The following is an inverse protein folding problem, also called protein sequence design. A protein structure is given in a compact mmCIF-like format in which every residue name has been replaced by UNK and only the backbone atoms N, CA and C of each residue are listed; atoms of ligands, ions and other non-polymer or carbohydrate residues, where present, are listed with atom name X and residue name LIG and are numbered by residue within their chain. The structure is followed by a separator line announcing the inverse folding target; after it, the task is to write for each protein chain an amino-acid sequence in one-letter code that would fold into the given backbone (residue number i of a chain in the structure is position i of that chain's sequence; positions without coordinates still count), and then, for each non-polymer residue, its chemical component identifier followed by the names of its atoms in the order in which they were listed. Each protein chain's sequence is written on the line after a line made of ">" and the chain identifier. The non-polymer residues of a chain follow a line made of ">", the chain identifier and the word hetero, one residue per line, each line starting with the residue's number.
data_IF_940550468613
#
_entry.id   IF_940550468613
#
_cell.length_a   1.000
_cell.length_b   1.000
_cell.length_c   1.000
_cell.angle_alpha   90.00
_cell.angle_beta   90.00
_cell.angle_gamma   90.00
#
_symmetry.space_group_name_H-M   'P 1'
#
loop_
_entity.id
_entity.type
_entity.pdbx_description
1 polymer ?
#
# COMPACT_ATOMS: atom_id res chain seq x y z
N UNK A 1 -21.55 59.26 3.04
CA UNK A 1 -20.76 60.65 2.33
C UNK A 1 -19.74 60.71 3.52
N UNK A 2 -18.44 59.49 3.41
CA UNK A 2 -17.10 59.34 3.24
C UNK A 2 -15.93 60.15 3.63
N UNK A 3 -15.60 59.66 4.62
CA UNK A 3 -14.10 59.89 4.80
C UNK A 3 -13.13 58.88 5.29
N UNK A 4 -12.66 58.56 4.11
CA UNK A 4 -10.97 58.71 4.29
C UNK A 4 -9.89 57.71 5.43
N UNK A 5 -9.68 56.78 5.08
CA UNK A 5 -8.20 56.70 4.83
C UNK A 5 -7.33 55.22 5.60
N UNK A 6 -6.94 54.18 4.66
CA UNK A 6 -5.45 53.26 5.64
C UNK A 6 -5.27 52.57 6.19
N UNK A 7 -4.83 51.16 6.31
CA UNK A 7 -3.90 50.47 6.31
C UNK A 7 -4.47 49.60 7.72
N UNK A 8 -4.14 48.28 7.44
CA UNK A 8 -3.05 47.33 7.93
C UNK A 8 -3.46 45.76 7.92
N UNK A 9 -1.91 45.46 7.20
CA UNK A 9 -2.18 44.12 6.89
C UNK A 9 -2.63 42.94 7.87
N UNK A 10 -2.79 42.12 7.45
CA UNK A 10 -3.78 40.85 8.33
C UNK A 10 -3.00 39.42 8.32
N UNK A 11 -1.95 39.74 9.04
CA UNK A 11 -1.72 38.09 8.97
C UNK A 11 -2.52 37.17 8.50
N UNK A 12 -2.43 35.96 8.44
CA UNK A 12 -3.44 34.94 8.07
C UNK A 12 -3.57 34.44 9.77
N UNK A 13 -5.07 34.61 9.80
CA UNK A 13 -5.66 33.74 10.61
C UNK A 13 -5.46 32.55 10.77
N UNK A 14 -5.01 31.83 11.84
CA UNK A 14 -4.89 30.31 11.82
C UNK A 14 -6.36 30.25 12.24
N UNK A 15 -6.75 29.04 10.89
CA UNK A 15 -8.23 28.70 11.50
C UNK A 15 -7.96 27.86 12.47
N UNK A 16 -8.18 27.94 13.75
CA UNK A 16 -8.72 26.58 14.88
C UNK A 16 -9.72 25.89 13.86
N UNK A 17 -8.82 24.93 14.07
CA UNK A 17 -9.75 23.60 13.64
C UNK A 17 -10.70 23.25 14.56
N UNK A 18 -11.99 23.15 14.42
CA UNK A 18 -13.01 22.81 15.33
C UNK A 18 -12.71 21.58 15.66
N UNK A 19 -12.69 20.81 16.83
CA UNK A 19 -12.40 19.56 17.93
C UNK A 19 -14.08 18.99 17.21
N UNK A 20 -13.70 18.40 16.55
CA UNK A 20 -14.78 17.10 16.35
C UNK A 20 -15.17 16.57 17.32
N UNK A 21 -16.32 15.60 18.04
CA UNK A 21 -16.07 15.16 19.09
C UNK A 21 -14.89 13.49 19.10
N UNK A 22 -14.91 12.80 19.75
CA UNK A 22 -13.32 11.90 19.63
C UNK A 22 -14.53 10.69 18.59
N UNK A 23 -14.95 10.77 17.35
CA UNK A 23 -16.00 9.67 16.91
C UNK A 23 -15.02 8.28 16.56
N UNK A 24 -14.93 7.27 17.75
CA UNK A 24 -14.69 5.68 17.49
C UNK A 24 -15.44 5.55 16.24
N UNK A 25 -14.74 4.84 15.17
CA UNK A 25 -15.75 4.59 13.89
C UNK A 25 -14.52 3.05 13.52
N UNK A 26 -15.21 2.29 13.62
CA UNK A 26 -15.38 0.41 13.10
C UNK A 26 -15.47 0.57 11.80
N UNK A 27 -14.69 0.33 11.10
CA UNK A 27 -14.27 -0.18 9.72
C UNK A 27 -13.90 -1.60 9.31
N UNK A 28 -14.59 -2.61 8.88
CA UNK A 28 -14.64 -3.41 7.94
C UNK A 28 -13.76 -3.23 6.57
N UNK A 29 -12.49 -3.70 6.12
CA UNK A 29 -11.73 -4.04 5.56
C UNK A 29 -11.70 -4.93 4.87
N UNK A 30 -12.12 -5.23 3.52
CA UNK A 30 -11.86 -6.58 2.71
C UNK A 30 -10.86 -6.48 1.67
N UNK A 31 -9.91 -6.68 1.18
CA UNK A 31 -8.85 -6.99 0.07
C UNK A 31 -8.94 -8.56 -0.57
N UNK A 32 -9.29 -8.45 -1.88
CA UNK A 32 -9.49 -9.29 -3.05
C UNK A 32 -8.66 -9.21 -4.14
N UNK A 33 -8.00 -8.02 -4.46
CA UNK A 33 -7.59 -7.70 -5.59
C UNK A 33 -6.57 -8.65 -6.41
N UNK A 34 -5.70 -9.51 -5.72
CA UNK A 34 -5.30 -10.81 -6.65
C UNK A 34 -5.23 -12.03 -5.79
N UNK A 35 -4.20 -12.64 -4.99
CA UNK A 35 -4.29 -14.08 -4.79
C UNK A 35 -4.10 -14.23 -3.60
N UNK A 36 -4.72 -13.30 -2.33
CA UNK A 36 -4.54 -12.98 -0.83
C UNK A 36 -6.19 -12.42 -0.74
N UNK A 37 -6.81 -13.58 -0.27
CA UNK A 37 -8.23 -13.07 0.76
C UNK A 37 -8.06 -12.36 2.06
N UNK A 38 -8.15 -11.14 2.00
CA UNK A 38 -7.68 -10.24 3.51
C UNK A 38 -9.13 -9.60 4.26
N UNK A 39 -9.80 -9.83 5.35
CA UNK A 39 -10.06 -8.85 5.94
C UNK A 39 -9.91 -8.79 7.20
N UNK A 40 -9.59 -7.09 7.55
CA UNK A 40 -9.42 -6.69 8.90
C UNK A 40 -10.44 -5.66 9.56
N UNK A 41 -10.38 -5.52 10.51
CA UNK A 41 -10.99 -4.64 11.52
C UNK A 41 -10.34 -3.31 12.41
N UNK A 42 -10.33 -2.34 11.98
CA UNK A 42 -9.44 -1.55 12.06
C UNK A 42 -10.64 -0.22 12.91
N UNK A 43 -10.03 0.40 14.32
CA UNK A 43 -10.24 1.43 14.78
C UNK A 43 -9.64 2.50 14.41
N UNK A 44 -10.89 3.62 14.11
CA UNK A 44 -9.97 5.28 14.15
C UNK A 44 -10.64 5.86 15.53
N UNK A 45 -9.61 5.74 16.40
CA UNK A 45 -10.05 6.51 17.71
C UNK A 45 -8.91 7.88 17.53
N UNK A 46 -9.96 9.19 17.38
CA UNK A 46 -9.15 10.11 17.07
C UNK A 46 -7.90 10.41 15.78
N UNK A 47 -7.21 10.88 15.68
CA UNK A 47 -5.90 10.93 15.12
C UNK A 47 -5.10 9.27 14.29
N UNK A 48 -5.80 8.08 15.45
CA UNK A 48 -4.86 7.39 15.45
C UNK A 48 -5.28 5.95 14.72
N UNK A 49 -5.03 4.96 14.49
CA UNK A 49 -5.35 3.42 13.87
C UNK A 49 -4.83 2.63 14.30
N UNK A 50 -6.07 1.85 15.03
CA UNK A 50 -5.71 1.11 15.57
C UNK A 50 -6.63 -0.17 14.98
N UNK A 51 -5.56 -1.34 14.78
CA UNK A 51 -5.97 -2.93 14.03
C UNK A 51 -6.63 -3.59 14.69
N UNK A 52 -7.69 -3.53 15.08
CA UNK A 52 -8.28 -4.90 15.90
C UNK A 52 -8.00 -6.63 15.51
N UNK A 53 -7.59 -6.63 14.46
CA UNK A 53 -7.78 -7.81 13.66
C UNK A 53 -7.36 -7.81 12.29
N UNK A 54 -6.19 -8.81 11.62
CA UNK A 54 -6.03 -8.68 10.62
C UNK A 54 -5.90 -10.22 9.72
N UNK A 55 -6.78 -10.80 9.01
CA UNK A 55 -6.94 -12.14 8.78
C UNK A 55 -6.30 -12.29 7.05
N UNK A 56 -5.32 -12.95 7.10
CA UNK A 56 -4.48 -12.91 5.53
C UNK A 56 -4.96 -14.40 5.03
N UNK A 57 -5.83 -14.73 4.15
CA UNK A 57 -5.05 -16.27 3.46
C UNK A 57 -4.67 -16.52 2.09
N UNK A 58 -3.17 -16.71 2.24
CA UNK A 58 -2.88 -16.58 0.90
C UNK A 58 -2.85 -17.68 -0.06
N UNK A 59 -3.52 -17.52 -1.58
CA UNK A 59 -3.24 -18.66 -2.60
C UNK A 59 -1.93 -19.32 -2.90
N UNK A 60 -0.50 -18.21 -2.53
CA UNK A 60 0.73 -18.74 -3.40
C UNK A 60 0.90 -20.28 -3.61
N UNK A 61 0.20 -20.92 -2.43
CA UNK A 61 1.08 -22.32 -2.31
C UNK A 61 0.03 -22.99 -3.85
N UNK A 62 -1.36 -23.04 -4.10
CA UNK A 62 -2.56 -23.17 -5.11
C UNK A 62 -1.64 -22.67 -6.38
N UNK A 63 -1.29 -21.38 -6.67
CA UNK A 63 -0.99 -20.75 -7.77
C UNK A 63 0.35 -21.16 -8.11
N UNK A 64 1.61 -21.55 -7.01
CA UNK A 64 2.66 -22.22 -7.65
C UNK A 64 3.03 -23.58 -8.35
N UNK A 65 1.23 -24.26 -8.35
CA UNK A 65 1.67 -25.62 -9.98
C UNK A 65 1.83 -24.82 -10.97
N UNK A 66 1.13 -23.66 -11.05
CA UNK A 66 0.94 -22.99 -12.58
C UNK A 66 1.91 -21.72 -12.63
N UNK A 67 3.28 -21.52 -12.15
CA UNK A 67 4.35 -20.52 -11.73
C UNK A 67 3.45 -18.79 -11.76
N UNK A 68 2.87 -18.58 -11.35
CA UNK A 68 1.64 -17.72 -11.74
C UNK A 68 0.36 -17.92 -11.02
N UNK A 69 0.00 -16.26 -11.00
CA UNK A 69 -1.45 -16.91 -10.61
C UNK A 69 -2.63 -17.07 -11.81
N UNK A 70 -3.27 -17.68 -11.25
CA UNK A 70 -4.37 -17.81 -12.53
C UNK A 70 -5.85 -17.47 -11.92
N UNK A 71 -6.50 -16.41 -12.44
CA UNK A 71 -7.20 -15.08 -12.00
C UNK A 71 -8.48 -16.19 -11.80
N UNK A 72 -9.28 -17.13 -12.53
CA UNK A 72 -10.59 -17.74 -12.05
C UNK A 72 -10.32 -18.93 -10.64
N UNK A 73 -9.17 -19.19 -10.24
CA UNK A 73 -8.77 -20.34 -9.68
C UNK A 73 -8.91 -19.44 -8.21
N UNK A 74 -8.01 -17.65 -8.02
CA UNK A 74 -8.11 -16.49 -6.95
C UNK A 74 -9.08 -16.36 -7.05
N UNK A 75 -10.33 -15.77 -8.26
CA UNK A 75 -11.53 -15.72 -8.08
C UNK A 75 -12.57 -16.91 -6.95
N UNK A 76 -11.83 -17.70 -7.07
CA UNK A 76 -12.73 -19.40 -6.30
C UNK A 76 -12.75 -19.27 -4.82
N UNK A 77 -11.24 -19.43 -4.98
CA UNK A 77 -10.56 -19.19 -3.57
C UNK A 77 -11.07 -17.97 -2.10
N UNK A 78 -10.86 -16.71 -3.39
CA UNK A 78 -11.77 -15.75 -2.17
C UNK A 78 -13.58 -15.98 -2.20
N UNK A 79 -14.11 -16.73 -3.24
CA UNK A 79 -15.78 -16.99 -2.71
C UNK A 79 -15.50 -17.83 -1.79
N UNK A 80 -14.98 -19.11 -1.29
CA UNK A 80 -14.48 -19.38 -0.46
C UNK A 80 -13.89 -19.40 1.10
N UNK A 81 -13.17 -18.59 0.81
CA UNK A 81 -12.34 -18.15 2.38
C UNK A 81 -12.57 -16.47 2.78
N UNK A 82 -13.86 -15.79 2.04
CA UNK A 82 -13.91 -14.70 2.60
C UNK A 82 -14.95 -14.50 3.53
N UNK A 83 -16.55 -15.43 3.39
CA UNK A 83 -16.92 -15.62 4.69
C UNK A 83 -16.36 -16.21 6.07
N UNK A 84 -15.19 -17.22 5.98
CA UNK A 84 -14.34 -17.83 6.98
C UNK A 84 -13.69 -16.59 7.75
N UNK A 85 -12.94 -15.89 6.76
CA UNK A 85 -12.42 -14.55 7.74
C UNK A 85 -13.04 -13.46 7.89
N UNK A 86 -14.37 -13.14 7.63
CA UNK A 86 -15.08 -11.96 8.27
C UNK A 86 -15.61 -12.72 9.54
N UNK A 87 -16.11 -14.12 9.33
CA UNK A 87 -15.88 -14.86 11.12
C UNK A 87 -15.03 -14.73 11.90
N UNK A 88 -13.94 -14.82 11.66
CA UNK A 88 -12.74 -14.92 12.50
C UNK A 88 -11.98 -13.31 12.46
N UNK A 89 -12.06 -12.73 11.68
CA UNK A 89 -11.55 -11.09 11.84
C UNK A 89 -12.74 -10.29 13.05
N UNK A 90 -14.13 -11.17 12.96
CA UNK A 90 -14.95 -10.77 14.03
C UNK A 90 -15.28 -10.96 15.35
N UNK A 91 -14.45 -12.88 15.46
CA UNK A 91 -13.95 -13.15 16.84
C UNK A 91 -12.96 -12.90 17.22
N UNK A 92 -12.11 -12.71 16.53
CA UNK A 92 -10.38 -11.98 16.93
C UNK A 92 -10.81 -10.33 17.74
N UNK A 93 -11.51 -9.21 16.65
CA UNK A 93 -11.43 -8.29 17.14
C UNK A 93 -12.93 -8.11 18.41
N UNK A 94 -13.75 -9.21 18.76
CA UNK A 94 -14.35 -9.58 19.94
C UNK A 94 -15.71 -8.02 19.83
N UNK A 95 -16.22 -8.05 18.17
CA UNK A 95 -16.99 -7.62 17.92
C UNK A 95 -18.30 -8.00 17.06
N UNK A 96 -19.79 -7.37 17.29
CA UNK A 96 -20.61 -7.66 16.38
C UNK A 96 -20.87 -7.77 15.28
N UNK A 97 -21.13 -8.16 14.04
CA UNK A 97 -21.59 -6.87 12.92
C UNK A 97 -22.37 -5.90 13.20
N UNK A 98 -23.32 -5.83 13.73
CA UNK A 98 -23.74 -4.48 14.04
C UNK A 98 -23.16 -3.29 14.84
N UNK A 99 -21.73 -3.49 15.12
CA UNK A 99 -20.94 -2.87 15.88
C UNK A 99 -19.69 -1.91 14.78
N UNK A 100 -20.11 -2.44 13.46
CA UNK A 100 -19.54 -2.10 12.50
C UNK A 100 -20.03 -0.87 12.05
N UNK A 101 -19.40 0.15 11.95
CA UNK A 101 -19.71 1.79 11.26
C UNK A 101 -19.77 2.01 10.00
N UNK A 102 -18.93 1.02 9.23
CA UNK A 102 -18.51 1.26 8.05
C UNK A 102 -17.70 -0.09 7.05
N UNK A 103 -18.17 -0.22 5.91
CA UNK A 103 -17.36 -1.32 4.86
C UNK A 103 -16.88 -0.46 3.71
N UNK A 104 -15.55 -0.83 3.30
CA UNK A 104 -14.55 -0.53 2.99
C UNK A 104 -14.19 -2.07 1.85
N UNK A 105 -14.07 -1.51 0.93
CA UNK A 105 -13.38 -2.74 0.11
C UNK A 105 -12.35 -2.06 -1.14
N UNK A 106 -11.65 -3.02 -1.36
CA UNK A 106 -10.50 -2.84 -2.36
C UNK A 106 -11.65 -2.78 -4.22
N UNK A 107 -11.56 -1.69 -4.71
CA UNK A 107 -11.96 -1.60 -5.49
C UNK A 107 -11.21 -1.65 -7.03
N UNK A 108 -9.79 -1.70 -7.12
CA UNK A 108 -9.18 -1.65 -7.73
C UNK A 108 -7.63 -1.09 -7.50
N UNK A 109 -6.96 -0.87 -8.70
CA UNK A 109 -6.33 -1.75 -9.66
C UNK A 109 -6.04 -3.36 -9.74
N UNK A 110 -6.69 -4.54 -10.18
CA UNK A 110 -6.38 -5.55 -9.39
C UNK A 110 -7.27 -6.66 -11.00
N UNK A 111 -7.28 -8.19 -10.58
CA UNK A 111 -7.56 -8.57 -11.62
C UNK A 111 -9.43 -9.44 -11.63
N UNK A 112 -9.92 -8.73 -12.50
CA UNK A 112 -11.51 -8.07 -12.56
C UNK A 112 -12.24 -9.17 -11.98
N UNK A 113 -11.93 -10.70 -12.28
CA UNK A 113 -12.66 -11.56 -11.73
C UNK A 113 -12.78 -12.05 -9.91
N UNK A 114 -11.41 -11.24 -9.39
CA UNK A 114 -11.14 -11.28 -7.77
C UNK A 114 -11.86 -10.41 -7.44
N UNK A 115 -11.62 -9.00 -7.92
CA UNK A 115 -12.42 -7.57 -7.74
C UNK A 115 -13.74 -8.14 -7.40
N UNK A 116 -14.12 -8.38 -8.39
CA UNK A 116 -15.54 -8.32 -8.14
C UNK A 116 -16.13 -9.88 -7.53
N UNK A 117 -15.35 -10.13 -6.80
CA UNK A 117 -16.01 -11.54 -5.47
C UNK A 117 -15.71 -10.28 -4.50
N UNK A 118 -14.82 -9.51 -4.19
CA UNK A 118 -14.72 -9.04 -2.88
C UNK A 118 -15.32 -7.50 -2.37
N UNK A 119 -15.65 -7.10 -3.80
CA UNK A 119 -16.93 -5.88 -4.28
C UNK A 119 -18.38 -6.46 -4.43
N UNK A 120 -18.87 -7.39 -4.66
CA UNK A 120 -19.92 -7.74 -4.52
C UNK A 120 -20.22 -8.36 -2.94
N UNK A 121 -19.20 -8.94 -2.44
CA UNK A 121 -19.04 -9.60 -1.34
C UNK A 121 -19.90 -7.89 -0.03
N UNK A 122 -18.73 -7.08 -0.46
CA UNK A 122 -18.93 -5.87 0.13
C UNK A 122 -20.14 -5.49 -0.08
N UNK A 123 -20.95 -4.98 -0.94
CA UNK A 123 -22.30 -4.80 -1.63
C UNK A 123 -23.26 -5.27 -0.80
N UNK A 124 -23.20 -6.73 -0.86
CA UNK A 124 -24.14 -7.56 0.00
C UNK A 124 -23.94 -7.13 1.64
N UNK A 125 -22.85 -7.01 1.89
CA UNK A 125 -23.01 -6.79 3.60
C UNK A 125 -23.37 -5.39 3.77
N UNK A 126 -23.08 -4.60 3.35
CA UNK A 126 -23.82 -3.00 2.63
C UNK A 126 -25.15 -3.10 3.11
N UNK A 127 -25.67 -4.22 1.94
CA UNK A 127 -26.94 -3.70 2.07
C UNK A 127 -27.55 -4.26 2.96
N UNK A 128 -27.16 -5.88 3.69
CA UNK A 128 -27.85 -6.60 5.19
C UNK A 128 -27.81 -5.44 5.90
N UNK A 129 -26.76 -5.18 6.55
CA UNK A 129 -26.28 -4.63 7.88
C UNK A 129 -26.53 -2.43 7.97
N UNK A 130 -26.80 -2.12 6.40
CA UNK A 130 -27.53 -0.85 6.40
C UNK A 130 -26.33 0.27 6.70
N UNK A 131 -24.77 -0.11 6.05
CA UNK A 131 -23.53 0.25 6.63
C UNK A 131 -23.63 0.87 5.48
N UNK A 132 -22.51 2.07 5.38
CA UNK A 132 -22.06 2.56 4.29
C UNK A 132 -21.13 1.72 3.73
N UNK A 133 -20.89 2.26 2.55
CA UNK A 133 -19.37 1.05 1.47
C UNK A 133 -18.75 2.26 0.82
N UNK A 134 -17.17 2.12 1.07
CA UNK A 134 -16.32 2.88 0.66
C UNK A 134 -15.19 1.73 -0.73
N UNK A 135 -15.29 2.15 -1.82
CA UNK A 135 -14.49 1.83 -2.39
C UNK A 135 -13.14 2.49 -2.19
N UNK A 136 -12.10 1.00 -2.31
CA UNK A 136 -10.52 1.66 -1.88
C UNK A 136 -9.91 1.40 -2.96
N UNK A 137 -8.94 2.47 -3.58
CA UNK A 137 -8.06 2.18 -4.54
C UNK A 137 -6.95 1.41 -3.98
N UNK A 138 -5.95 0.02 -4.12
CA UNK A 138 -5.40 -0.59 -3.65
C UNK A 138 -3.75 -0.54 -3.54
N UNK A 139 -3.50 0.45 -4.43
CA UNK A 139 -2.27 1.52 -3.81
C UNK A 139 -2.49 2.08 -2.90
N UNK A 140 -3.25 3.37 -3.11
CA UNK A 140 -3.38 3.80 -1.65
C UNK A 140 -3.52 3.52 -0.37
N UNK A 141 -4.09 1.77 -0.94
CA UNK A 141 -4.11 1.20 0.72
C UNK A 141 -2.23 1.18 0.91
N UNK A 142 -1.64 0.96 0.15
CA UNK A 142 0.03 0.71 0.39
C UNK A 142 0.39 1.92 0.74
N UNK A 143 0.23 3.24 0.08
CA UNK A 143 0.56 4.09 0.79
C UNK A 143 0.34 4.55 1.85
N UNK A 144 -0.93 4.26 2.87
CA UNK A 144 -1.36 4.36 3.77
C UNK A 144 -1.29 3.10 4.77
N UNK A 145 -0.40 2.15 4.34
CA UNK A 145 0.15 1.01 5.90
C UNK A 145 1.35 2.00 5.99
N UNK A 146 1.81 2.62 5.62
CA UNK A 146 3.25 3.29 6.40
C UNK A 146 2.47 4.37 7.67
N UNK A 147 1.30 4.44 7.07
CA UNK A 147 1.04 5.60 8.12
C UNK A 147 0.35 4.70 9.60
N UNK A 148 -0.39 3.60 9.56
CA UNK A 148 -0.62 2.92 10.62
C UNK A 148 0.64 2.43 11.56
N UNK A 149 0.64 3.48 12.42
CA UNK A 149 1.43 2.91 13.87
C UNK A 149 1.70 1.71 14.41
N UNK A 150 2.45 0.73 14.48
CA UNK A 150 2.91 -0.37 15.07
C UNK A 150 2.09 -0.89 16.16
N UNK A 151 1.48 -2.21 15.48
CA UNK A 151 0.92 -3.21 16.25
C UNK A 151 2.33 -3.99 17.13
N UNK A 152 2.39 -3.97 18.07
CA UNK A 152 3.54 -4.77 18.88
C UNK A 152 3.76 -6.49 18.66
N UNK A 153 2.34 -6.61 17.83
CA UNK A 153 2.48 -8.27 17.92
C UNK A 153 2.22 -8.72 16.19
N UNK A 154 2.86 -8.19 16.14
CA UNK A 154 3.36 -8.55 14.11
C UNK A 154 4.38 -9.02 14.34
N UNK A 155 4.55 -10.66 14.24
CA UNK A 155 5.82 -10.96 13.81
C UNK A 155 6.89 -10.94 12.64
N UNK A 156 6.29 -10.29 11.84
CA UNK A 156 7.23 -9.75 10.91
C UNK A 156 7.30 -8.39 10.81
N UNK A 157 8.33 -7.74 11.44
CA UNK A 157 8.92 -6.62 11.01
C UNK A 157 10.31 -6.88 12.52
N UNK A 158 11.41 -6.99 12.17
CA UNK A 158 12.93 -7.18 12.42
C UNK A 158 13.82 -7.70 11.36
N UNK A 159 14.38 -7.24 10.82
CA UNK A 159 15.50 -7.71 9.81
C UNK A 159 16.77 -8.22 10.62
N UNK A 160 16.68 -8.55 11.90
CA UNK A 160 17.30 -9.62 13.03
C UNK A 160 17.42 -10.89 12.39
N UNK A 161 16.30 -11.28 11.84
CA UNK A 161 16.57 -12.61 11.13
C UNK A 161 16.71 -12.88 9.48
N UNK A 162 17.60 -11.81 9.04
CA UNK A 162 18.12 -12.87 7.59
C UNK A 162 19.39 -12.30 7.74
N UNK A 163 20.11 -13.19 8.41
CA UNK A 163 21.24 -13.29 8.39
C UNK A 163 21.94 -12.79 7.18
N UNK A 164 23.50 -12.63 7.12
CA UNK A 164 24.62 -12.45 6.03
C UNK A 164 23.73 -11.22 5.14
N UNK A 165 23.09 -10.10 5.21
CA UNK A 165 23.03 -9.14 4.06
C UNK A 165 23.26 -8.02 4.88
N UNK A 166 24.26 -7.33 5.07
CA UNK A 166 24.63 -6.12 5.31
C UNK A 166 23.12 -4.76 4.78
N UNK A 167 21.97 -5.16 5.14
CA UNK A 167 20.95 -4.34 5.26
C UNK A 167 21.60 -2.78 5.52
N UNK A 168 21.59 -1.90 4.69
CA UNK A 168 21.82 -0.70 4.76
C UNK A 168 20.75 -0.09 6.00
N UNK A 169 21.35 0.26 6.81
CA UNK A 169 20.86 0.49 8.10
C UNK A 169 19.83 2.11 7.79
N UNK A 170 18.86 2.02 7.40
CA UNK A 170 18.11 3.36 6.72
C UNK A 170 17.24 3.20 8.14
N UNK A 171 17.97 4.84 8.55
CA UNK A 171 17.65 5.22 9.91
C UNK A 171 16.19 6.42 9.59
N UNK A 172 15.38 5.13 9.60
CA UNK A 172 13.75 6.11 9.71
C UNK A 172 13.45 6.42 11.07
N UNK A 173 13.80 7.95 11.24
CA UNK A 173 13.46 8.39 12.29
C UNK A 173 11.90 8.66 12.62
N UNK A 174 11.48 8.62 13.87
CA UNK A 174 10.15 8.09 14.48
C UNK A 174 9.43 9.50 13.70
N UNK A 175 9.96 10.82 13.53
CA UNK A 175 9.41 11.73 13.14
C UNK A 175 8.20 11.30 12.21
N UNK A 176 7.07 11.75 12.70
CA UNK A 176 5.61 12.60 12.31
C UNK A 176 5.80 12.52 10.88
N UNK A 177 5.42 11.60 9.76
CA UNK A 177 5.74 11.77 8.07
C UNK A 177 4.77 13.21 7.72
N UNK A 178 5.96 14.35 7.51
CA UNK A 178 5.71 15.16 6.88
C UNK A 178 5.75 15.41 5.35
N UNK A 179 4.15 16.30 4.84
CA UNK A 179 4.46 16.44 3.31
C UNK A 179 5.10 17.25 2.96
N UNK A 180 5.28 17.60 1.50
CA UNK A 180 5.17 16.10 0.58
C UNK A 180 5.86 15.29 1.02
N UNK A 181 5.52 14.15 0.35
CA UNK A 181 6.11 12.75 0.37
C UNK A 181 6.23 12.19 -0.79
N UNK A 182 7.62 11.55 -1.00
CA UNK A 182 7.96 10.40 -1.99
C UNK A 182 7.73 9.21 -1.79
N UNK A 183 6.91 8.23 -2.48
CA UNK A 183 6.73 7.02 -2.22
C UNK A 183 6.74 6.25 -3.43
N UNK A 184 7.90 4.76 -2.99
CA UNK A 184 8.04 4.12 -3.78
C UNK A 184 6.89 2.86 -3.85
N UNK A 185 6.46 2.46 -4.81
CA UNK A 185 5.63 1.40 -4.47
C UNK A 185 6.52 -0.04 -5.12
N UNK A 186 6.23 -0.64 -4.57
CA UNK A 186 7.05 -1.88 -5.42
C UNK A 186 6.26 -3.26 -4.91
N UNK A 187 5.31 -3.68 -6.14
CA UNK A 187 4.86 -5.06 -5.54
C UNK A 187 4.86 -5.61 -6.78
N UNK A 188 3.79 -7.14 -6.53
CA UNK A 188 3.96 -8.05 -8.07
C UNK A 188 3.76 -7.58 -9.31
N UNK A 189 2.80 -6.47 -9.28
CA UNK A 189 2.17 -6.27 -10.24
C UNK A 189 2.64 -4.26 -10.83
N UNK A 190 3.07 -3.84 -9.61
CA UNK A 190 3.39 -2.38 -9.38
C UNK A 190 4.71 -1.89 -9.33
N UNK A 191 5.21 -0.54 -9.81
CA UNK A 191 6.53 0.00 -9.75
C UNK A 191 6.80 1.01 -10.08
N UNK A 192 5.88 1.65 -9.15
CA UNK A 192 6.08 3.56 -9.28
C UNK A 192 6.52 4.29 -8.34
N UNK A 193 6.70 5.21 -9.12
CA UNK A 193 7.46 6.39 -7.89
C UNK A 193 5.94 7.92 -8.01
N UNK A 194 5.56 7.67 -6.94
CA UNK A 194 4.44 8.64 -6.18
C UNK A 194 4.51 10.02 -5.27
N UNK A 195 4.98 10.92 -6.13
CA UNK A 195 4.51 11.97 -5.52
C UNK A 195 3.08 12.05 -4.08
N UNK A 196 3.11 12.21 -3.27
CA UNK A 196 1.73 12.64 -2.48
C UNK A 196 1.98 13.46 -1.44
N UNK A 197 1.51 15.10 -2.50
CA UNK A 197 1.60 16.22 -1.91
C UNK A 197 1.27 16.85 -0.66
N UNK A 198 -0.42 15.73 -0.09
CA UNK A 198 -1.07 15.99 0.86
C UNK A 198 -2.25 14.31 0.69
N UNK A 199 -2.52 14.54 1.92
CA UNK A 199 -3.48 13.33 1.74
C UNK A 199 -4.42 13.03 0.50
N UNK A 200 -4.60 12.19 0.31
CA UNK A 200 -5.45 12.08 -1.00
C UNK A 200 -4.95 12.71 -2.25
N UNK A 201 -3.60 13.62 -2.33
CA UNK A 201 -3.36 14.05 -3.73
C UNK A 201 -1.86 13.33 -4.13
N UNK A 202 -2.05 12.97 -5.09
CA UNK A 202 -0.85 11.92 -5.89
C UNK A 202 -0.80 12.49 -7.47
N UNK A 203 0.44 12.44 -7.13
CA UNK A 203 1.16 12.80 -8.60
C UNK A 203 1.75 11.75 -8.92
N UNK A 204 2.09 10.66 -10.01
CA UNK A 204 2.93 9.56 -10.73
C UNK A 204 4.16 10.34 -10.82
N UNK A 205 5.22 10.49 -10.35
CA UNK A 205 6.79 10.76 -11.22
C UNK A 205 7.52 10.28 -11.90
N UNK A 206 7.04 8.53 -11.58
CA UNK A 206 7.50 7.79 -12.60
C UNK A 206 7.12 6.22 -12.40
N UNK A 207 7.17 5.80 -13.31
CA UNK A 207 6.73 4.16 -13.49
C UNK A 207 7.29 3.14 -14.20
N UNK A 208 7.03 1.95 -13.87
CA UNK A 208 7.99 1.21 -15.46
C UNK A 208 7.14 1.24 -16.09
N UNK A 209 7.59 1.03 -17.50
CA UNK A 209 7.50 0.85 -18.75
C UNK A 209 7.04 -0.51 -19.39
N UNK A 210 7.40 -1.81 -18.40
CA UNK A 210 7.07 -2.79 -18.77
C UNK A 210 7.09 -3.98 -17.33
N UNK A 211 7.77 -4.33 -17.05
CA UNK A 211 7.67 -5.41 -15.76
C UNK A 211 7.81 -4.87 -14.68
N UNK A 212 6.78 -5.07 -13.71
CA UNK A 212 6.87 -4.74 -12.50
C UNK A 212 7.91 -4.97 -11.52
N UNK A 213 9.25 -4.67 -10.88
CA UNK A 213 10.08 -5.88 -9.90
C UNK A 213 10.06 -7.21 -9.55
N UNK A 214 8.12 -6.99 -9.03
CA UNK A 214 8.04 -7.75 -8.53
C UNK A 214 7.63 -9.18 -9.35
N UNK A 215 7.14 -8.93 -10.42
CA UNK A 215 7.09 -10.04 -11.93
C UNK A 215 8.23 -10.26 -12.57
N UNK A 216 9.53 -9.11 -12.76
CA UNK A 216 10.78 -9.84 -12.97
C UNK A 216 11.62 -10.64 -12.27
N UNK A 217 11.19 -10.37 -10.88
CA UNK A 217 11.44 -11.67 -9.83
C UNK A 217 11.07 -12.82 -10.04
N UNK A 218 9.81 -12.42 -9.84
CA UNK A 218 8.98 -13.82 -10.72
C UNK A 218 9.39 -14.92 -11.88
N UNK A 219 9.61 -13.79 -12.95
CA UNK A 219 10.22 -14.51 -14.23
C UNK A 219 11.70 -15.30 -13.96
N UNK A 220 13.02 -14.67 -13.36
CA UNK A 220 13.86 -14.61 -13.50
C UNK A 220 13.64 -15.95 -12.21
N UNK A 221 13.15 -16.51 -11.23
CA UNK A 221 13.28 -17.34 -10.46
C UNK A 221 12.40 -18.41 -11.27
N UNK A 222 11.58 -18.62 -11.97
CA UNK A 222 11.18 -20.02 -13.11
C UNK A 222 11.94 -19.88 -13.83
N UNK A 223 12.59 -18.82 -15.05
CA UNK A 223 13.54 -19.53 -15.56
C UNK A 223 14.99 -20.58 -14.90
N UNK A 224 15.81 -20.11 -13.79
CA UNK A 224 16.42 -20.20 -12.87
C UNK A 224 15.88 -21.64 -11.93
N UNK A 225 14.28 -22.18 -12.56
CA UNK A 225 13.62 -23.50 -11.68
C UNK A 225 13.55 -23.53 -10.28
N UNK A 226 13.67 -22.08 -10.09
CA UNK A 226 13.90 -21.82 -8.14
C UNK A 226 12.20 -21.64 -7.42
N UNK A 227 11.19 -22.11 -8.37
CA UNK A 227 10.13 -21.75 -8.11
C UNK A 227 9.07 -20.46 -8.01
N UNK A 228 7.96 -20.76 -7.51
CA UNK A 228 7.09 -19.63 -7.54
C UNK A 228 6.68 -19.25 -5.93
N UNK A 229 6.91 -17.78 -5.45
CA UNK A 229 6.54 -16.64 -5.52
C UNK A 229 8.25 -16.28 -5.13
N UNK A 230 8.86 -16.13 -6.73
CA UNK A 230 10.05 -15.67 -6.92
C UNK A 230 11.30 -14.79 -6.23
N UNK A 231 10.36 -13.83 -5.50
CA UNK A 231 10.77 -12.56 -5.14
C UNK A 231 11.74 -13.24 -3.94
N UNK A 232 10.84 -13.89 -2.35
CA UNK A 232 11.94 -14.34 -1.73
C UNK A 232 12.68 -15.77 -2.25
N UNK A 233 12.49 -16.20 -2.81
CA UNK A 233 13.38 -17.35 -3.42
C UNK A 233 14.72 -16.50 -4.28
N UNK A 234 14.46 -16.22 -5.25
CA UNK A 234 15.50 -15.06 -5.53
C UNK A 234 16.75 -14.57 -4.75
N UNK A 235 16.14 -13.92 -3.34
CA UNK A 235 16.93 -13.00 -2.83
C UNK A 235 17.70 -14.22 -1.29
N UNK A 236 17.26 -15.21 -1.79
CA UNK A 236 18.06 -16.40 -0.22
C UNK A 236 19.18 -16.86 -1.37
N UNK A 237 18.78 -16.99 -2.95
CA UNK A 237 19.78 -17.52 -3.63
C UNK A 237 20.96 -16.28 -3.47
N UNK A 238 20.87 -15.46 -3.63
CA UNK A 238 21.30 -14.23 -4.08
C UNK A 238 22.35 -13.66 -2.27
N UNK A 239 21.39 -13.67 -1.43
CA UNK A 239 21.84 -13.76 -0.20
C UNK A 239 23.45 -14.67 0.17
N UNK A 240 23.19 -15.84 -0.66
CA UNK A 240 24.70 -17.11 -0.42
C UNK A 240 25.68 -16.93 -1.66
N UNK A 241 25.18 -15.78 -2.09
CA UNK A 241 26.22 -16.00 -3.67
C UNK A 241 27.31 -15.31 -3.69
N UNK A 242 29.14 -15.69 -3.99
CA UNK A 242 29.88 -15.43 -3.63
C UNK A 242 30.15 -14.51 -4.91
N UNK A 243 30.33 -13.78 -5.55
CA UNK A 243 30.50 -13.13 -6.80
C UNK A 243 32.54 -13.67 -6.96
N UNK A 244 32.54 -14.42 -8.47
CA UNK A 244 34.42 -14.87 -8.64
C UNK A 244 35.07 -13.20 -8.37
N UNK A 245 34.18 -12.18 -8.75
CA UNK A 245 35.21 -10.86 -8.87
C UNK A 245 33.95 -10.15 -7.57
N UNK A 246 35.24 -9.17 -7.05
CA UNK A 246 34.93 -8.22 -6.01
C UNK A 246 34.04 -7.36 -6.37
N UNK A 247 32.95 -6.81 -6.35
CA UNK A 247 31.66 -6.18 -7.05
C UNK A 247 32.59 -4.43 -7.13
N UNK A 248 32.63 -3.78 -7.91
CA UNK A 248 32.96 -2.44 -7.66
C UNK A 248 32.18 -1.71 -6.65
N UNK A 249 33.00 -1.40 -5.39
CA UNK A 249 32.61 -0.62 -4.70
C UNK A 249 32.16 1.03 -5.05
N UNK A 250 30.75 0.93 -5.41
CA UNK A 250 30.73 2.73 -5.92
C UNK A 250 30.76 3.70 -4.69
N UNK A 251 32.37 4.09 -4.64
CA UNK A 251 31.97 5.41 -3.63
C UNK A 251 31.30 6.26 -3.69
N UNK A 252 30.16 6.56 -3.09
CA UNK A 252 29.43 7.21 -2.72
C UNK A 252 29.39 8.37 -3.37
N UNK A 253 29.90 8.96 -4.36
CA UNK A 253 30.41 9.96 -5.09
C UNK A 253 28.67 11.05 -5.61
N UNK A 254 29.06 12.18 -4.61
CA UNK A 254 27.87 13.03 -4.52
C UNK A 254 26.72 12.74 -5.79
N UNK A 255 25.75 12.39 -6.04
CA UNK A 255 24.70 11.66 -7.08
C UNK A 255 24.08 12.51 -6.62
N UNK A 256 24.53 13.85 -7.40
CA UNK A 256 23.68 15.26 -8.21
C UNK A 256 23.12 14.78 -9.65
N UNK A 257 21.61 14.14 -8.61
CA UNK A 257 20.88 14.16 -10.28
C UNK A 257 20.02 15.63 -10.36
N UNK A 258 20.71 16.50 -11.52
CA UNK A 258 20.30 17.63 -12.13
C UNK A 258 18.64 17.42 -12.61
N UNK A 259 17.62 17.01 -12.13
CA UNK A 259 16.08 16.96 -12.45
C UNK A 259 16.11 18.32 -13.15
N UNK A 260 16.52 19.15 -13.75
CA UNK A 260 16.04 20.53 -14.39
C UNK A 260 16.80 20.75 -15.83
N UNK A 261 15.70 20.27 -16.64
CA UNK A 261 15.71 21.17 -17.79
C UNK A 261 14.78 20.45 -19.22
N UNK A 262 14.02 20.13 -19.04
CA UNK A 262 12.56 20.15 -20.23
C UNK A 262 11.60 20.60 -20.19
N UNK A 263 11.46 21.86 -19.31
CA UNK A 263 9.96 22.71 -20.09
C UNK A 263 9.90 23.80 -21.06
N UNK A 264 9.42 23.95 -21.88
CA UNK A 264 9.48 24.99 -22.49
C UNK A 264 10.42 25.52 -23.06
N UNK A 265 10.95 25.59 -24.55
CA UNK A 265 11.52 26.40 -25.56
C UNK A 265 11.14 26.57 -26.75
N UNK A 266 9.96 26.13 -26.95
CA UNK A 266 9.45 26.33 -28.73
C UNK A 266 9.09 27.51 -28.72
N UNK A 267 9.67 28.48 -28.76
CA UNK A 267 9.16 30.13 -29.40
C UNK A 267 10.31 31.14 -29.21
N UNK A 268 10.96 30.67 -30.17
CA UNK A 268 11.93 32.38 -30.81
C UNK A 268 12.43 31.96 -31.81
N UNK A 269 12.40 32.63 -32.96
CA UNK A 269 13.53 32.62 -34.10
C UNK A 269 14.00 31.66 -35.08
N UNK A 270 12.84 31.69 -36.47
CA UNK A 270 13.87 32.26 -37.84
C UNK A 270 12.87 33.30 -38.44
N UNK A 271 12.79 34.75 -38.54
CA UNK A 271 13.69 35.01 -39.36
C UNK A 271 13.14 34.43 -41.08
#
# INVERSE_FOLDING_TARGET
>A
MSIIKETKKNTPESTKREKHPSQNVLVLAIETSCDETAVAIVRLEDECVKILSNQVSSQVKLHAKWGGVVPNLAAREHVKNLDLMLKSALQEARILPVDIDVISVTQGPGLIPALLVGVNYAKTLSYLWEKPLIGIHHIEGHIYANFVRENPKSEILNPKRISKVESYKLKASEAAIKFPILCLVVSGGHTQLVLMKDHLQYEIVGQTLDDAVGEAFDKVARILGIGYPGGPAVARHAANFQFPISLPTGQAGNFQTNFNKQISNESKNTA
#
